data_IF_567985043818
#
_entry.id   IF_567985043818
#
_cell.length_a   1.000
_cell.length_b   1.000
_cell.length_c   1.000
_cell.angle_alpha   90.00
_cell.angle_beta   90.00
_cell.angle_gamma   90.00
#
_symmetry.space_group_name_H-M   'P 1'
#
loop_
_entity.id
_entity.type
_entity.pdbx_description
1 polymer ?
#
# COMPACT_ATOMS: atom_id res chain seq x y z
N UNK A 1 -6.24 29.47 8.64
CA UNK A 1 -6.55 28.51 9.79
C UNK A 1 -8.52 28.69 9.53
N UNK A 2 -8.37 28.10 8.65
CA UNK A 2 -9.68 27.46 8.41
C UNK A 2 -10.02 26.44 7.74
N UNK A 3 -10.23 24.94 8.40
CA UNK A 3 -11.04 23.80 7.41
C UNK A 3 -11.51 22.87 8.07
N UNK A 4 -10.87 22.51 9.39
CA UNK A 4 -11.03 21.31 10.63
C UNK A 4 -12.27 21.57 10.71
N UNK A 5 -13.09 22.46 10.78
CA UNK A 5 -14.31 23.19 11.73
C UNK A 5 -15.42 22.54 10.65
N UNK A 6 -14.96 22.42 9.68
CA UNK A 6 -16.45 21.70 8.06
C UNK A 6 -15.87 20.13 8.47
N UNK A 7 -15.07 19.05 8.89
CA UNK A 7 -14.73 18.28 8.89
C UNK A 7 -15.19 17.34 9.96
N UNK A 8 -15.15 18.75 11.32
CA UNK A 8 -15.62 18.04 12.49
C UNK A 8 -17.19 18.15 12.50
N UNK A 9 -17.96 18.71 11.89
CA UNK A 9 -19.28 18.54 12.23
C UNK A 9 -19.46 18.01 11.16
N UNK A 10 -19.06 17.31 10.07
CA UNK A 10 -19.66 16.18 8.92
C UNK A 10 -19.46 14.74 9.64
N UNK A 11 -18.06 14.67 10.84
CA UNK A 11 -18.06 13.50 11.74
C UNK A 11 -18.93 13.61 12.67
N UNK A 12 -19.58 14.49 12.81
CA UNK A 12 -20.34 14.54 14.25
C UNK A 12 -21.91 14.23 13.68
N UNK A 13 -22.30 14.22 12.21
CA UNK A 13 -23.50 14.59 11.62
C UNK A 13 -23.78 12.65 11.48
N UNK A 14 -22.13 12.49 10.49
CA UNK A 14 -22.13 10.70 10.91
C UNK A 14 -22.53 10.16 11.63
N UNK A 15 -21.80 10.40 12.82
CA UNK A 15 -21.91 9.62 14.45
C UNK A 15 -23.55 9.51 14.63
N UNK A 16 -23.92 10.82 14.11
CA UNK A 16 -25.47 10.74 14.80
C UNK A 16 -26.36 9.76 14.00
N UNK A 17 -25.74 9.67 12.83
CA UNK A 17 -27.03 8.84 11.76
C UNK A 17 -26.40 7.24 12.25
N UNK A 18 -25.36 7.10 12.56
CA UNK A 18 -25.10 5.48 12.73
C UNK A 18 -25.63 5.23 13.93
N UNK A 19 -25.86 6.20 15.23
CA UNK A 19 -26.14 5.95 16.85
C UNK A 19 -27.83 5.91 16.26
N UNK A 20 -28.39 6.64 15.81
CA UNK A 20 -29.84 6.20 15.28
C UNK A 20 -29.97 4.97 14.31
N UNK A 21 -28.89 4.22 13.40
CA UNK A 21 -28.96 3.22 13.37
C UNK A 21 -28.86 2.03 14.19
N UNK A 22 -27.92 2.25 14.98
CA UNK A 22 -27.87 1.07 15.77
C UNK A 22 -29.03 1.28 17.13
N UNK A 23 -29.36 2.11 17.17
CA UNK A 23 -30.76 2.16 18.50
C UNK A 23 -31.84 1.39 17.52
N UNK A 24 -31.87 1.60 16.22
CA UNK A 24 -32.99 0.79 15.69
C UNK A 24 -32.51 -0.75 14.41
N UNK A 25 -32.36 -1.42 15.53
CA UNK A 25 -31.64 -2.68 14.88
C UNK A 25 -32.64 -3.34 14.09
N UNK A 26 -32.48 -3.30 12.84
CA UNK A 26 -33.28 -4.03 11.68
C UNK A 26 -33.68 -5.69 12.12
N UNK A 27 -34.57 -6.69 12.51
CA UNK A 27 -34.31 -7.96 12.61
C UNK A 27 -34.15 -8.61 11.73
N UNK A 28 -32.83 -9.24 11.16
CA UNK A 28 -32.83 -10.28 9.99
C UNK A 28 -33.88 -11.33 10.56
N UNK A 29 -34.47 -11.80 8.81
CA UNK A 29 -35.11 -12.57 9.10
C UNK A 29 -34.30 -13.95 9.21
N UNK A 30 -35.02 -15.29 10.19
CA UNK A 30 -34.20 -15.98 10.51
C UNK A 30 -33.88 -16.91 9.02
N UNK A 31 -34.78 -17.31 8.13
CA UNK A 31 -34.40 -17.71 6.77
C UNK A 31 -33.24 -17.08 6.33
N UNK A 32 -32.90 -15.92 5.89
CA UNK A 32 -32.20 -15.22 5.48
C UNK A 32 -30.71 -15.40 6.60
N UNK A 33 -30.87 -16.00 7.46
CA UNK A 33 -29.51 -16.21 8.22
C UNK A 33 -29.57 -17.44 7.75
N UNK A 34 -30.09 -18.53 7.62
CA UNK A 34 -29.87 -19.84 7.56
C UNK A 34 -29.62 -20.07 5.80
N UNK A 35 -29.97 -18.56 5.16
CA UNK A 35 -29.43 -19.18 3.90
C UNK A 35 -27.77 -18.75 3.98
N UNK A 36 -27.43 -17.20 4.08
CA UNK A 36 -26.20 -17.26 3.99
C UNK A 36 -25.01 -18.02 4.87
N UNK A 37 -25.84 -19.05 6.02
CA UNK A 37 -25.00 -20.20 6.55
C UNK A 37 -24.61 -21.17 5.45
N UNK A 38 -25.46 -21.59 4.97
CA UNK A 38 -25.41 -22.92 4.22
C UNK A 38 -24.92 -22.03 2.73
N UNK A 39 -24.70 -21.02 2.29
CA UNK A 39 -23.90 -20.62 1.49
C UNK A 39 -22.47 -20.30 1.97
N UNK A 40 -22.38 -19.43 2.84
CA UNK A 40 -20.78 -19.70 3.99
C UNK A 40 -20.20 -21.05 3.83
N UNK A 41 -20.96 -21.70 3.87
CA UNK A 41 -20.45 -23.42 4.55
C UNK A 41 -20.21 -24.00 2.79
N UNK A 42 -20.69 -23.85 2.10
CA UNK A 42 -20.54 -24.34 0.75
C UNK A 42 -19.21 -23.60 -0.07
N UNK A 43 -19.03 -22.42 0.22
CA UNK A 43 -17.92 -21.49 -0.02
C UNK A 43 -16.70 -21.89 0.29
N UNK A 44 -16.66 -22.36 1.91
CA UNK A 44 -15.61 -22.54 2.91
C UNK A 44 -15.15 -24.24 2.46
N UNK A 45 -16.33 -24.91 2.48
CA UNK A 45 -16.28 -26.33 1.59
C UNK A 45 -15.25 -26.20 0.00
N UNK A 46 -15.40 -25.10 -0.73
CA UNK A 46 -14.97 -24.99 -1.86
C UNK A 46 -13.50 -24.39 -1.66
N UNK A 47 -12.88 -23.44 -0.87
CA UNK A 47 -11.90 -22.91 -0.37
C UNK A 47 -11.02 -23.92 0.12
N UNK A 48 -11.25 -25.15 1.22
CA UNK A 48 -10.93 -26.16 1.64
C UNK A 48 -10.56 -26.98 0.96
N UNK A 49 -11.43 -27.23 -0.15
CA UNK A 49 -11.12 -28.23 -1.46
C UNK A 49 -9.67 -27.95 -2.67
N UNK A 50 -10.40 -26.32 -2.35
CA UNK A 50 -8.80 -26.10 -3.33
C UNK A 50 -7.39 -25.88 -2.52
N UNK A 51 -7.63 -25.91 -1.02
CA UNK A 51 -6.48 -25.99 -0.50
C UNK A 51 -6.44 -27.40 -0.09
N UNK A 52 -6.91 -28.20 0.02
CA UNK A 52 -6.53 -29.54 0.10
C UNK A 52 -6.44 -30.88 -1.38
N UNK A 53 -6.52 -29.82 -2.11
CA UNK A 53 -5.84 -30.27 -3.68
C UNK A 53 -5.03 -29.57 -3.63
N UNK A 54 -4.20 -28.50 -3.24
CA UNK A 54 -2.91 -28.80 -3.19
C UNK A 54 -2.42 -29.47 -1.80
N UNK A 55 -1.99 -30.57 -2.09
CA UNK A 55 -1.51 -31.53 -0.93
C UNK A 55 0.07 -30.60 -1.11
N UNK A 56 0.82 -30.84 0.13
CA UNK A 56 2.02 -30.42 0.19
C UNK A 56 2.63 -31.39 -0.86
N UNK A 57 3.12 -30.43 -1.66
CA UNK A 57 4.39 -30.66 -2.71
C UNK A 57 5.37 -31.54 -2.08
N UNK A 58 5.58 -33.16 -1.98
CA UNK A 58 5.94 -33.70 -1.26
C UNK A 58 7.61 -33.54 -2.26
N UNK A 59 7.66 -33.50 -3.21
CA UNK A 59 8.97 -33.00 -3.73
C UNK A 59 9.59 -31.28 -3.94
N UNK A 60 9.03 -30.21 -2.88
CA UNK A 60 9.03 -29.22 -3.22
C UNK A 60 10.71 -29.19 -2.36
N UNK A 61 11.50 -28.07 -3.00
CA UNK A 61 12.79 -28.17 -2.22
C UNK A 61 12.62 -26.87 -1.16
N UNK A 62 13.63 -26.31 -0.75
CA UNK A 62 13.75 -25.62 0.84
C UNK A 62 12.93 -24.43 0.53
N UNK A 63 12.96 -23.54 -0.66
CA UNK A 63 12.25 -22.86 -1.07
C UNK A 63 10.60 -22.90 -0.79
N UNK A 64 10.50 -23.99 -1.63
CA UNK A 64 8.72 -24.27 -1.08
C UNK A 64 8.36 -24.27 0.05
N UNK A 65 9.13 -24.94 1.22
CA UNK A 65 8.67 -24.85 2.59
C UNK A 65 8.91 -23.33 2.93
N UNK A 66 9.86 -22.56 2.61
CA UNK A 66 9.94 -21.27 3.21
C UNK A 66 8.58 -20.54 2.76
N UNK A 67 7.60 -20.89 1.60
CA UNK A 67 6.85 -20.04 1.00
C UNK A 67 5.30 -20.82 1.60
N UNK A 68 5.49 -21.62 2.06
CA UNK A 68 4.70 -22.62 2.61
C UNK A 68 4.40 -21.68 4.38
N UNK A 69 5.36 -21.61 5.29
CA UNK A 69 5.26 -21.32 6.07
C UNK A 69 5.38 -19.64 6.23
N UNK A 70 5.16 -19.01 5.01
CA UNK A 70 4.78 -17.20 4.94
C UNK A 70 3.60 -17.43 4.72
N UNK A 71 2.88 -18.52 4.43
CA UNK A 71 1.20 -18.65 4.16
C UNK A 71 0.82 -18.68 2.79
N UNK A 72 1.64 -19.41 1.92
CA UNK A 72 1.68 -19.93 0.11
C UNK A 72 2.01 -18.40 -0.35
N UNK A 73 1.36 -18.62 -2.21
CA UNK A 73 2.03 -17.63 -2.70
C UNK A 73 1.29 -16.29 -3.05
N UNK A 74 0.27 -16.46 -1.93
CA UNK A 74 -0.19 -14.90 -2.05
C UNK A 74 0.79 -13.77 -0.82
N UNK A 75 1.67 -14.34 0.07
CA UNK A 75 2.44 -13.31 1.05
C UNK A 75 3.79 -13.22 -0.44
N UNK A 76 4.22 -13.96 -1.18
CA UNK A 76 5.26 -13.77 -2.50
C UNK A 76 4.38 -12.92 -3.50
N UNK A 77 3.47 -12.70 -3.64
CA UNK A 77 3.32 -11.95 -4.78
C UNK A 77 2.88 -10.54 -4.40
N UNK A 78 2.85 -10.42 -2.99
CA UNK A 78 2.29 -9.29 -2.11
C UNK A 78 4.44 -8.63 -2.36
N UNK A 79 5.44 -9.42 -1.90
CA UNK A 79 6.56 -8.91 -1.91
C UNK A 79 6.93 -8.47 -3.03
N UNK A 80 6.76 -9.06 -4.11
CA UNK A 80 6.84 -9.02 -5.31
C UNK A 80 6.13 -7.32 -6.31
N UNK A 81 4.71 -6.96 -5.89
CA UNK A 81 4.28 -5.69 -5.61
C UNK A 81 4.96 -4.71 -4.92
N UNK A 82 5.43 -5.35 -3.74
CA UNK A 82 6.44 -4.37 -2.79
C UNK A 82 7.62 -3.94 -3.75
N UNK A 83 8.52 -5.09 -4.02
CA UNK A 83 9.60 -4.54 -4.84
C UNK A 83 9.52 -3.81 -5.97
N UNK A 84 8.31 -4.49 -7.23
CA UNK A 84 8.19 -3.27 -8.04
C UNK A 84 7.72 -1.86 -7.71
N UNK A 85 6.71 -1.81 -6.96
CA UNK A 85 6.47 -0.55 -6.54
C UNK A 85 7.48 0.17 -5.72
N UNK A 86 9.01 -0.11 -5.48
CA UNK A 86 10.02 0.44 -5.41
C UNK A 86 10.77 0.85 -6.30
N UNK A 87 10.97 0.00 -7.38
CA UNK A 87 11.41 -0.01 -8.61
C UNK A 87 11.03 0.88 -9.46
N UNK A 88 9.49 0.84 -9.66
CA UNK A 88 9.24 2.02 -10.00
C UNK A 88 9.37 3.45 -9.70
N UNK A 89 8.90 3.37 -8.47
CA UNK A 89 9.14 5.03 -7.38
C UNK A 89 10.76 5.33 -7.65
N UNK A 90 11.39 4.39 -7.99
CA UNK A 90 13.19 4.63 -7.90
C UNK A 90 13.56 5.35 -9.47
N UNK A 91 12.77 4.39 -10.23
CA UNK A 91 13.10 5.27 -11.59
C UNK A 91 12.22 5.87 -12.12
N UNK A 92 10.94 6.59 -11.51
CA UNK A 92 10.49 7.52 -12.13
C UNK A 92 10.90 8.78 -11.87
N UNK A 93 11.86 9.11 -10.91
CA UNK A 93 12.16 10.38 -10.55
C UNK A 93 10.57 10.96 -9.69
N UNK A 94 11.15 12.37 -8.81
CA UNK A 94 10.55 12.65 -8.35
C UNK A 94 9.54 13.63 -9.43
N UNK A 95 10.04 14.01 -10.10
CA UNK A 95 8.95 14.82 -11.70
C UNK A 95 7.83 14.30 -11.43
N UNK A 96 7.72 12.26 -11.61
CA UNK A 96 7.00 11.45 -12.12
C UNK A 96 6.07 11.57 -10.92
N UNK A 97 6.07 11.64 -9.64
CA UNK A 97 5.43 11.93 -8.82
C UNK A 97 5.11 13.33 -8.88
N UNK A 98 5.40 14.45 -8.80
CA UNK A 98 5.22 15.82 -8.61
C UNK A 98 3.89 16.00 -9.73
N UNK A 99 3.78 15.29 -11.07
CA UNK A 99 3.07 15.26 -11.78
C UNK A 99 1.18 15.09 -11.61
N UNK A 100 1.60 13.72 -10.63
CA UNK A 100 0.00 13.16 -10.19
C UNK A 100 -0.73 14.44 -10.04
N UNK A 101 -1.97 14.13 -10.19
CA UNK A 101 -2.78 15.05 -9.97
C UNK A 101 -3.74 15.08 -8.55
N UNK A 102 -3.66 16.19 -7.84
CA UNK A 102 -3.66 16.17 -6.04
C UNK A 102 -2.56 16.15 -5.40
N UNK A 103 -1.58 15.56 -5.65
CA UNK A 103 -0.30 15.25 -5.02
C UNK A 103 0.53 16.71 -4.81
N UNK A 104 0.05 17.28 -5.53
CA UNK A 104 0.80 18.99 -5.44
C UNK A 104 0.11 19.69 -4.34
N UNK A 105 -1.05 19.45 -3.92
CA UNK A 105 -2.24 19.88 -2.80
C UNK A 105 -1.69 19.10 -1.06
N UNK A 106 -1.08 18.16 -1.29
CA UNK A 106 -0.27 17.65 -0.07
C UNK A 106 1.24 17.95 0.21
N UNK A 107 1.29 18.55 -0.66
CA UNK A 107 3.10 18.80 -0.94
C UNK A 107 3.12 20.29 -1.17
N UNK A 108 2.77 21.09 -0.54
CA UNK A 108 3.53 21.96 -0.57
C UNK A 108 5.12 21.74 -0.52
N UNK A 109 5.97 22.01 -1.64
CA UNK A 109 7.39 21.87 -0.73
C UNK A 109 7.99 22.75 -0.44
N UNK A 110 7.82 22.99 1.14
CA UNK A 110 8.38 23.31 2.09
C UNK A 110 9.97 23.53 1.42
N UNK A 111 10.80 22.94 1.02
CA UNK A 111 11.72 23.13 0.12
C UNK A 111 11.77 22.83 -1.30
N UNK A 112 12.07 24.78 -1.85
CA UNK A 112 12.17 25.09 -3.01
C UNK A 112 13.76 24.46 -3.06
N UNK A 113 14.55 23.34 -3.87
CA UNK A 113 15.12 22.86 -4.23
C UNK A 113 15.78 23.65 -5.01
N UNK A 114 16.54 24.97 -5.14
CA UNK A 114 16.89 25.55 -6.05
C UNK A 114 17.88 24.89 -7.28
N UNK A 115 17.61 24.76 -8.21
CA UNK A 115 18.50 24.06 -8.88
C UNK A 115 20.13 24.34 -8.98
N UNK A 116 20.43 26.10 -7.57
CA UNK A 116 21.83 26.28 -7.55
C UNK A 116 22.12 25.53 -6.21
N UNK A 117 21.39 24.31 -5.19
CA UNK A 117 22.16 23.32 -4.63
C UNK A 117 22.73 22.30 -5.33
N UNK A 118 22.18 21.89 -6.73
CA UNK A 118 23.45 20.95 -7.36
C UNK A 118 24.46 21.32 -7.86
N UNK A 119 24.49 22.58 -8.47
CA UNK A 119 25.86 23.45 -8.83
C UNK A 119 27.17 23.13 -7.87
N UNK A 120 26.72 23.68 -6.87
CA UNK A 120 27.90 23.54 -5.54
C UNK A 120 28.20 21.94 -5.57
N UNK A 121 27.61 21.16 -6.22
CA UNK A 121 28.12 19.72 -5.89
C UNK A 121 29.25 19.37 -7.26
N UNK A 122 29.06 20.19 -8.41
CA UNK A 122 30.05 19.91 -9.46
C UNK A 122 31.07 20.62 -9.34
N UNK A 123 31.19 22.11 -8.48
CA UNK A 123 32.42 22.97 -8.51
C UNK A 123 33.74 22.47 -7.80
N UNK A 124 33.61 21.57 -6.87
CA UNK A 124 35.30 20.56 -6.94
C UNK A 124 35.66 20.17 -8.00
N UNK A 125 36.42 20.92 -8.80
CA UNK A 125 36.91 20.94 -10.15
C UNK A 125 38.43 20.08 -9.66
N UNK A 126 37.81 18.36 -9.62
CA UNK A 126 38.86 17.57 -9.61
C UNK A 126 40.21 17.60 -10.66
N UNK A 127 39.95 18.32 -11.21
CA UNK A 127 40.91 18.47 -12.41
C UNK A 127 41.66 19.53 -12.15
N UNK A 128 41.30 20.55 -11.31
CA UNK A 128 42.19 21.59 -10.61
C UNK A 128 43.16 20.85 -9.31
N UNK A 129 42.47 20.23 -9.03
CA UNK A 129 43.08 18.97 -7.77
C UNK A 129 44.71 18.55 -8.16
N UNK A 130 44.01 17.77 -9.61
CA UNK A 130 44.81 16.90 -10.33
C UNK A 130 46.33 17.22 -11.23
N UNK A 131 45.79 18.45 -11.08
CA UNK A 131 46.73 19.67 -11.90
C UNK A 131 47.90 19.91 -10.69
N UNK A 132 47.33 20.27 -9.89
CA UNK A 132 48.28 20.53 -8.71
C UNK A 132 49.42 19.76 -8.73
N UNK A 133 49.00 18.29 -8.52
CA UNK A 133 50.15 17.40 -8.52
C UNK A 133 50.97 16.63 -9.58
N UNK A 134 50.89 17.39 -10.13
CA UNK A 134 51.86 17.36 -11.83
C UNK A 134 52.90 18.38 -11.70
N UNK A 135 52.76 19.12 -10.46
CA UNK A 135 54.01 20.29 -10.91
C UNK A 135 54.97 20.08 -9.54
#
# INVERSE_FOLDING_TARGET
MTDHHTERDETDKLEALFSQARATPVALPDHLVATILAEAETEQSRWQATRATRAPATGGGALSILVAALGGWASVSGMVAASCTGLWIGFAGPEAILSLPGLNAIGQPTVSVSGEDYAAYETFDLATVLAEDMQ
#
